data_IF_279923232420
#
_entry.id   IF_279923232420
#
_cell.length_a   1.000
_cell.length_b   1.000
_cell.length_c   1.000
_cell.angle_alpha   90.00
_cell.angle_beta   90.00
_cell.angle_gamma   90.00
#
_symmetry.space_group_name_H-M   'P 1'
#
loop_
_entity.id
_entity.type
_entity.pdbx_description
1 polymer ?
#
# COMPACT_ATOMS: atom_id res chain seq x y z
N UNK A 1 -16.73 -33.44 -1.48
CA UNK A 1 -15.28 -33.59 -0.73
C UNK A 1 -14.82 -32.40 -1.57
N UNK A 2 -13.87 -31.33 -0.16
CA UNK A 2 -12.94 -30.34 -0.95
C UNK A 2 -12.25 -30.77 -1.10
N UNK A 3 -11.72 -30.36 -2.69
CA UNK A 3 -10.22 -30.30 -3.14
C UNK A 3 -9.01 -30.24 -2.58
N UNK A 4 -7.97 -30.57 -2.48
CA UNK A 4 -6.94 -30.38 -1.94
C UNK A 4 -6.70 -29.04 -2.05
N UNK A 5 -6.53 -28.46 -3.19
CA UNK A 5 -6.43 -27.07 -3.43
C UNK A 5 -7.60 -26.25 -2.61
N UNK A 6 -8.50 -26.24 -2.58
CA UNK A 6 -9.69 -25.74 -1.74
C UNK A 6 -8.69 -26.23 0.19
N UNK A 7 -8.87 -27.31 0.36
CA UNK A 7 -8.19 -27.21 1.69
C UNK A 7 -7.23 -26.58 1.89
N UNK A 8 -5.82 -26.47 1.55
CA UNK A 8 -5.02 -25.66 1.44
C UNK A 8 -4.95 -24.01 1.16
N UNK A 9 -6.01 -23.51 0.26
CA UNK A 9 -6.58 -22.22 0.09
C UNK A 9 -7.19 -21.94 1.71
N UNK A 10 -8.05 -22.23 1.97
CA UNK A 10 -8.94 -22.10 3.16
C UNK A 10 -8.08 -21.95 3.88
N UNK A 11 -7.28 -23.18 4.52
CA UNK A 11 -6.35 -22.75 5.73
C UNK A 11 -5.12 -21.61 5.20
N UNK A 12 -4.55 -21.48 4.39
CA UNK A 12 -4.17 -19.91 3.81
C UNK A 12 -4.78 -18.48 4.37
N UNK A 13 -5.93 -18.62 3.98
CA UNK A 13 -6.79 -17.96 3.87
C UNK A 13 -6.93 -17.35 5.71
N UNK A 14 -7.33 -18.76 6.69
CA UNK A 14 -7.89 -18.42 7.69
C UNK A 14 -6.60 -17.91 8.20
N UNK A 15 -5.37 -18.41 8.04
CA UNK A 15 -4.13 -18.04 9.29
C UNK A 15 -3.66 -16.58 8.60
N UNK A 16 -3.37 -16.41 7.16
CA UNK A 16 -2.62 -15.15 6.76
C UNK A 16 -3.58 -14.29 6.72
N UNK A 17 -4.99 -14.23 6.23
CA UNK A 17 -5.64 -13.30 5.33
C UNK A 17 -6.49 -12.69 6.35
N UNK A 18 -7.00 -13.69 7.61
CA UNK A 18 -8.10 -13.23 8.59
C UNK A 18 -9.42 -13.24 8.05
N UNK A 19 -9.16 -14.33 6.95
CA UNK A 19 -10.61 -14.81 6.06
C UNK A 19 -11.44 -14.16 5.99
N UNK A 20 -10.91 -13.16 4.95
CA UNK A 20 -11.52 -12.11 4.50
C UNK A 20 -11.93 -12.28 2.49
N UNK A 21 -11.35 -14.10 2.44
CA UNK A 21 -11.21 -14.66 0.98
C UNK A 21 -12.83 -14.64 0.55
N UNK A 22 -13.45 -14.84 1.36
CA UNK A 22 -14.78 -15.54 1.22
C UNK A 22 -15.84 -14.68 1.15
N UNK A 23 -15.41 -13.19 0.69
CA UNK A 23 -16.18 -12.30 0.53
C UNK A 23 -16.55 -11.29 -0.57
N UNK A 24 -15.85 -11.98 -1.51
CA UNK A 24 -15.87 -11.77 -2.85
C UNK A 24 -16.05 -12.73 -4.10
N UNK A 25 -16.81 -12.83 -5.14
CA UNK A 25 -16.83 -13.54 -6.21
C UNK A 25 -15.20 -14.01 -6.65
N UNK A 26 -15.19 -15.53 -7.30
CA UNK A 26 -13.93 -15.75 -7.92
C UNK A 26 -13.64 -14.32 -9.04
N UNK A 27 -14.59 -14.21 -9.52
CA UNK A 27 -14.72 -13.09 -10.98
C UNK A 27 -14.18 -11.79 -10.02
N UNK A 28 -14.71 -10.97 -9.12
CA UNK A 28 -14.02 -9.97 -8.99
C UNK A 28 -12.63 -10.46 -8.25
N UNK A 29 -11.70 -11.41 -7.35
CA UNK A 29 -10.89 -11.59 -7.30
C UNK A 29 -9.68 -11.90 -8.21
N UNK A 30 -10.21 -11.72 -9.49
CA UNK A 30 -9.54 -12.17 -10.60
C UNK A 30 -9.36 -10.66 -11.33
N UNK A 31 -10.34 -9.85 -11.42
CA UNK A 31 -10.90 -8.35 -11.89
C UNK A 31 -9.58 -7.19 -10.98
N UNK A 32 -9.36 -7.61 -9.85
CA UNK A 32 -8.66 -7.05 -8.91
C UNK A 32 -7.34 -7.58 -8.71
N UNK A 33 -6.83 -8.61 -9.65
CA UNK A 33 -5.64 -9.15 -9.27
C UNK A 33 -4.42 -8.32 -10.28
N UNK A 34 -5.12 -8.17 -11.44
CA UNK A 34 -4.08 -7.47 -12.29
C UNK A 34 -4.39 -5.98 -12.37
N UNK A 35 -3.17 -5.14 -12.28
CA UNK A 35 -3.17 -3.74 -12.36
C UNK A 35 -2.81 -3.27 -13.51
N UNK A 36 -3.06 -4.32 -14.83
CA UNK A 36 -3.90 -3.58 -16.01
C UNK A 36 -4.99 -3.29 -16.11
N UNK A 37 -6.06 -3.90 -15.51
CA UNK A 37 -7.30 -4.43 -15.48
C UNK A 37 -8.12 -3.42 -14.49
N UNK A 38 -7.39 -3.38 -13.30
CA UNK A 38 -7.69 -1.70 -11.89
C UNK A 38 -7.41 -0.97 -12.85
N UNK A 39 -6.60 -0.23 -13.81
CA UNK A 39 -6.08 0.72 -13.56
C UNK A 39 -7.10 1.01 -15.42
N UNK A 40 -7.38 0.42 -16.41
CA UNK A 40 -7.98 0.23 -17.34
C UNK A 40 -9.81 0.51 -16.56
N UNK A 41 -10.09 0.15 -15.62
CA UNK A 41 -11.17 0.31 -14.64
C UNK A 41 -11.20 1.50 -14.12
N UNK A 42 -10.49 2.33 -13.85
CA UNK A 42 -9.93 3.30 -13.53
C UNK A 42 -10.29 4.61 -14.40
N UNK A 43 -9.56 4.54 -15.62
CA UNK A 43 -9.74 5.20 -16.53
C UNK A 43 -11.04 5.14 -17.54
N UNK A 44 -11.84 4.55 -17.51
CA UNK A 44 -13.17 4.46 -18.00
C UNK A 44 -14.57 4.76 -17.21
N UNK A 45 -13.66 4.61 -15.84
CA UNK A 45 -14.62 5.25 -14.80
C UNK A 45 -14.12 6.85 -14.74
N UNK A 46 -13.26 7.43 -14.86
CA UNK A 46 -12.70 8.78 -14.49
C UNK A 46 -11.99 8.84 -13.00
N UNK A 47 -11.81 7.47 -12.69
CA UNK A 47 -10.81 7.78 -11.27
C UNK A 47 -9.54 7.74 -11.57
N UNK A 48 -9.06 9.31 -10.46
CA UNK A 48 -7.48 10.03 -10.75
C UNK A 48 -6.74 8.17 -10.82
N UNK A 49 -6.01 8.29 -11.58
CA UNK A 49 -4.63 6.93 -11.35
C UNK A 49 -3.53 7.88 -12.11
N UNK A 50 -2.46 7.19 -11.84
CA UNK A 50 -1.21 7.23 -12.45
C UNK A 50 -1.16 6.78 -14.16
N UNK A 51 -0.50 7.35 -15.16
CA UNK A 51 -0.35 7.45 -16.17
C UNK A 51 0.81 5.92 -16.11
N UNK A 52 0.59 4.93 -16.85
CA UNK A 52 1.50 4.30 -16.77
C UNK A 52 1.54 2.99 -18.05
N UNK A 53 2.45 2.12 -18.26
CA UNK A 53 2.37 1.72 -19.51
C UNK A 53 3.31 0.45 -18.86
N UNK A 54 2.80 -1.17 -20.11
CA UNK A 54 3.83 -1.65 -19.86
C UNK A 54 4.85 -2.24 -20.38
N UNK A 55 6.11 -2.79 -20.23
CA UNK A 55 7.49 -2.80 -21.26
C UNK A 55 8.19 -4.08 -20.81
N UNK A 56 8.65 -4.55 -21.95
CA UNK A 56 9.38 -5.58 -22.00
C UNK A 56 10.43 -5.21 -22.27
N UNK A 57 11.08 -3.84 -22.88
CA UNK A 57 12.28 -3.49 -23.67
C UNK A 57 12.32 -2.70 -22.80
N UNK A 58 13.73 -1.93 -23.68
CA UNK A 58 14.23 -0.45 -23.03
C UNK A 58 13.87 0.74 -23.36
N UNK A 59 12.90 1.19 -25.02
CA UNK A 59 12.90 1.90 -25.60
C UNK A 59 11.71 2.10 -24.99
N UNK A 60 10.58 1.81 -24.86
CA UNK A 60 8.97 2.46 -24.17
C UNK A 60 9.57 3.29 -22.93
N UNK A 61 10.30 2.39 -22.06
CA UNK A 61 10.45 2.93 -20.70
C UNK A 61 10.99 4.61 -21.07
N UNK A 62 11.75 4.87 -21.90
CA UNK A 62 12.57 6.14 -22.06
C UNK A 62 11.69 6.81 -22.97
N UNK A 63 10.69 6.55 -24.00
CA UNK A 63 9.38 7.36 -24.53
C UNK A 63 8.54 8.25 -23.29
N UNK A 64 8.13 7.11 -22.49
CA UNK A 64 7.39 7.35 -21.64
C UNK A 64 8.35 8.53 -20.64
N UNK A 65 9.13 8.30 -19.96
CA UNK A 65 9.69 9.48 -19.43
C UNK A 65 10.29 10.56 -20.18
N UNK A 66 10.32 10.63 -21.36
CA UNK A 66 10.37 11.75 -22.53
C UNK A 66 8.96 12.17 -22.74
N UNK A 67 7.88 11.57 -22.48
CA UNK A 67 6.79 12.23 -22.74
C UNK A 67 6.17 12.80 -21.30
N UNK A 68 6.25 12.42 -20.26
CA UNK A 68 5.65 12.53 -19.22
C UNK A 68 6.06 13.22 -18.07
N UNK A 69 7.75 13.00 -18.05
CA UNK A 69 9.08 13.78 -16.90
C UNK A 69 9.12 12.96 -16.24
N UNK A 70 9.98 13.02 -15.28
CA UNK A 70 10.34 12.75 -13.82
C UNK A 70 9.42 13.84 -12.63
N UNK A 71 9.86 13.09 -11.62
CA UNK A 71 10.05 11.50 -11.18
C UNK A 71 8.48 10.78 -11.90
N UNK A 72 8.97 9.01 -11.84
CA UNK A 72 8.32 8.57 -12.27
C UNK A 72 8.95 6.35 -11.36
N UNK A 73 8.13 6.11 -11.74
CA UNK A 73 8.07 4.34 -10.97
C UNK A 73 8.34 3.86 -11.82
N UNK A 74 9.32 2.39 -12.01
CA UNK A 74 9.22 1.06 -12.05
C UNK A 74 9.33 -0.22 -11.53
N UNK A 75 8.35 -0.88 -12.06
CA UNK A 75 8.14 -1.49 -10.99
C UNK A 75 7.57 -3.01 -11.68
N UNK A 76 7.59 -4.53 -11.56
CA UNK A 76 7.55 -5.56 -11.61
C UNK A 76 5.78 -5.72 -12.21
N UNK A 77 5.28 -6.22 -13.34
CA UNK A 77 3.86 -6.22 -13.76
C UNK A 77 2.81 -7.28 -13.09
N UNK A 78 3.27 -8.28 -12.35
CA UNK A 78 2.97 -9.10 -11.34
C UNK A 78 4.05 -9.40 -9.84
N UNK A 79 4.01 -8.60 -9.01
CA UNK A 79 4.40 -8.33 -7.23
C UNK A 79 3.61 -7.97 -6.38
N UNK A 80 3.52 -8.81 -5.38
CA UNK A 80 3.25 -8.51 -4.09
C UNK A 80 4.24 -7.18 -2.95
N UNK A 81 3.63 -6.92 -2.09
CA UNK A 81 4.16 -6.15 -0.94
C UNK A 81 5.51 -5.05 -2.26
N UNK A 82 5.25 -4.56 -3.06
CA UNK A 82 6.11 -3.74 -3.39
C UNK A 82 7.97 -4.33 -3.92
N UNK A 83 7.65 -5.58 -3.93
CA UNK A 83 9.01 -6.26 -4.32
C UNK A 83 9.45 -6.03 -5.60
N UNK A 84 10.75 -5.69 -5.83
CA UNK A 84 11.54 -5.26 -7.06
C UNK A 84 10.72 -3.86 -7.71
N UNK A 85 10.16 -2.93 -7.04
CA UNK A 85 10.14 -1.87 -7.44
C UNK A 85 11.03 -0.68 -7.30
N UNK A 86 11.26 0.41 -7.92
CA UNK A 86 11.98 1.68 -8.35
C UNK A 86 11.19 2.75 -8.09
N UNK A 87 11.71 3.74 -7.33
CA UNK A 87 11.34 5.09 -6.82
C UNK A 87 11.84 5.90 -6.04
N UNK A 88 11.99 6.75 -5.40
CA UNK A 88 11.25 7.88 -7.20
C UNK A 88 12.59 7.68 -8.38
N UNK A 89 12.03 7.71 -9.20
CA UNK A 89 13.69 7.99 -10.55
C UNK A 89 13.21 9.04 -11.02
N UNK A 90 14.46 10.00 -11.08
CA UNK A 90 14.79 10.96 -11.17
C UNK A 90 15.32 12.02 -12.24
N UNK A 91 15.87 10.73 -13.02
CA UNK A 91 16.25 11.11 -14.44
C UNK A 91 16.94 9.47 -15.07
N UNK A 92 17.50 9.76 -15.87
CA UNK A 92 17.40 8.80 -17.00
C UNK A 92 18.76 7.58 -16.65
N UNK A 93 19.72 8.24 -16.09
CA UNK A 93 20.91 7.23 -15.75
C UNK A 93 19.82 6.31 -14.33
N UNK A 94 19.37 7.08 -13.64
CA UNK A 94 18.32 5.98 -12.44
C UNK A 94 17.38 5.30 -13.23
N UNK A 95 16.85 5.68 -14.56
CA UNK A 95 15.85 4.66 -14.90
C UNK A 95 16.13 3.72 -15.79
N UNK A 96 17.34 3.92 -16.26
CA UNK A 96 18.60 2.87 -17.26
C UNK A 96 18.45 1.46 -15.70
N UNK A 97 19.16 1.86 -14.92
CA UNK A 97 19.66 0.96 -13.71
C UNK A 97 18.19 0.21 -13.20
N UNK A 98 16.90 0.86 -13.20
CA UNK A 98 15.66 0.43 -12.53
C UNK A 98 15.41 -0.47 -13.76
N UNK A 99 15.32 -0.47 -14.72
CA UNK A 99 14.63 -1.08 -16.27
C UNK A 99 15.78 -2.71 -15.96
N UNK A 100 17.01 -2.18 -15.93
CA UNK A 100 17.91 -3.53 -15.76
C UNK A 100 17.46 -4.49 -14.73
N UNK A 101 17.42 -3.80 -13.17
CA UNK A 101 17.37 -4.68 -12.32
C UNK A 101 15.73 -5.25 -12.01
N UNK A 102 14.54 -4.21 -12.70
CA UNK A 102 13.70 -4.71 -12.54
C UNK A 102 13.61 -6.13 -12.99
N UNK A 103 14.19 -6.48 -14.20
CA UNK A 103 13.98 -7.21 -14.95
C UNK A 103 14.79 -9.01 -14.93
N UNK A 104 15.23 -8.97 -13.45
CA UNK A 104 15.78 -10.00 -12.77
C UNK A 104 14.41 -10.52 -11.90
N UNK A 105 13.77 -9.74 -11.55
CA UNK A 105 11.89 -9.79 -11.10
C UNK A 105 11.27 -10.56 -11.63
N UNK A 106 11.10 -9.60 -13.19
CA UNK A 106 9.85 -10.32 -13.77
C UNK A 106 10.19 -9.95 -15.15
N UNK A 107 9.92 -10.35 -16.30
CA UNK A 107 10.42 -9.96 -17.51
C UNK A 107 9.57 -8.87 -17.94
N UNK A 108 8.01 -8.90 -18.13
CA UNK A 108 7.19 -7.56 -18.40
C UNK A 108 7.06 -7.31 -16.98
N UNK A 109 7.53 -5.56 -17.29
CA UNK A 109 7.17 -4.49 -16.22
C UNK A 109 6.63 -3.38 -16.28
N UNK A 110 5.93 -2.43 -15.52
CA UNK A 110 5.46 -1.41 -15.71
C UNK A 110 6.05 -0.45 -15.15
N UNK A 111 5.99 0.80 -15.92
CA UNK A 111 6.07 2.31 -15.80
C UNK A 111 5.28 2.91 -15.22
N UNK A 112 5.06 4.02 -14.24
CA UNK A 112 3.93 4.99 -14.05
C UNK A 112 4.62 6.31 -13.81
N UNK A 113 3.64 7.19 -14.10
CA UNK A 113 4.05 8.24 -12.96
C UNK A 113 3.89 8.35 -11.53
N UNK A 114 4.89 9.10 -10.81
CA UNK A 114 5.02 9.14 -9.14
C UNK A 114 4.43 10.18 -8.73
N UNK A 115 3.77 10.20 -7.85
CA UNK A 115 3.10 10.94 -6.82
C UNK A 115 3.96 11.18 -5.45
N UNK A 116 4.23 12.31 -5.33
CA UNK A 116 4.67 12.53 -3.73
C UNK A 116 3.51 12.70 -3.19
N UNK A 117 3.39 12.44 -1.80
CA UNK A 117 2.25 12.47 -0.77
C UNK A 117 1.92 11.75 -0.22
N UNK A 118 0.89 11.47 0.66
CA UNK A 118 0.01 10.88 1.46
C UNK A 118 -0.30 9.77 1.15
N UNK A 119 0.13 8.16 1.99
CA UNK A 119 -0.79 6.91 1.45
C UNK A 119 -1.12 6.31 2.41
N UNK A 120 -2.45 6.28 1.72
CA UNK A 120 -3.68 5.85 2.15
C UNK A 120 -4.15 4.34 1.77
N UNK A 121 -5.14 3.57 2.68
CA UNK A 121 -5.56 2.00 2.36
C UNK A 121 -7.06 2.86 3.22
N UNK A 122 -8.08 2.71 2.34
CA UNK A 122 -9.37 2.98 2.43
C UNK A 122 -10.00 1.74 2.16
N UNK A 123 -10.86 0.49 3.43
CA UNK A 123 -11.75 -0.46 3.08
C UNK A 123 -13.08 -0.23 2.98
N UNK A 124 -13.58 -0.72 2.30
CA UNK A 124 -15.41 0.04 1.66
C UNK A 124 -15.58 -1.41 1.84
N UNK A 125 -16.83 -2.00 2.29
CA UNK A 125 -17.75 -2.91 2.95
C UNK A 125 -19.16 -2.50 1.86
N UNK A 126 -19.33 -2.46 0.69
CA UNK A 126 -21.15 -2.67 0.56
C UNK A 126 -20.77 -1.08 -0.01
N UNK A 127 -21.76 -0.28 0.52
CA UNK A 127 -21.91 1.01 0.21
C UNK A 127 -21.45 1.61 1.73
N UNK A 128 -20.01 1.66 2.04
CA UNK A 128 -19.69 2.28 3.70
C UNK A 128 -17.99 2.49 4.29
N UNK A 129 -18.11 3.05 4.42
CA UNK A 129 -15.89 2.72 4.83
C UNK A 129 -16.35 2.35 5.98
N UNK A 130 -15.81 1.34 5.80
CA UNK A 130 -15.07 0.50 7.21
C UNK A 130 -13.97 0.87 7.90
N UNK A 131 -13.20 1.77 7.26
CA UNK A 131 -11.79 2.33 7.88
C UNK A 131 -10.93 2.87 7.03
N UNK A 132 -10.35 3.87 7.57
CA UNK A 132 -8.98 4.74 7.25
C UNK A 132 -8.04 4.44 7.60
N UNK A 133 -6.78 4.09 6.92
CA UNK A 133 -5.44 3.79 7.62
C UNK A 133 -4.73 4.99 6.47
N UNK A 134 -3.47 5.60 7.16
CA UNK A 134 -2.45 6.51 6.53
C UNK A 134 -1.24 5.10 6.93
N UNK A 135 -0.37 5.16 5.92
CA UNK A 135 0.61 4.21 5.88
C UNK A 135 1.64 5.08 5.73
N UNK A 136 2.94 4.86 6.12
CA UNK A 136 4.44 5.53 6.43
C UNK A 136 5.44 4.06 6.41
N UNK A 137 6.69 4.66 5.39
CA UNK A 137 7.76 3.98 5.52
C UNK A 137 8.19 4.22 7.22
N UNK A 138 9.30 3.45 7.25
CA UNK A 138 9.69 3.38 8.85
C UNK A 138 10.34 4.63 8.92
N UNK A 139 9.85 5.07 9.90
CA UNK A 139 11.11 6.07 10.16
C UNK A 139 10.93 6.01 11.91
N UNK A 140 11.85 7.18 12.15
CA UNK A 140 11.93 7.84 14.07
C UNK A 140 11.76 9.31 14.09
N UNK A 141 11.81 9.86 15.15
CA UNK A 141 11.86 11.30 15.70
C UNK A 141 12.74 11.28 16.52
N UNK A 142 13.69 12.76 16.02
CA UNK A 142 14.79 13.06 17.05
C UNK A 142 13.94 13.91 18.12
N UNK A 143 14.90 13.44 19.48
CA UNK A 143 14.33 13.74 20.69
C UNK A 143 15.77 14.74 20.61
N UNK A 144 17.02 15.02 19.64
CA UNK A 144 17.80 16.12 19.77
C UNK A 144 19.18 15.34 20.65
N UNK A 145 18.67 14.05 21.01
CA UNK A 145 20.24 13.31 21.93
C UNK A 145 20.77 11.96 21.74
N UNK A 146 19.50 11.40 21.20
CA UNK A 146 19.47 9.80 21.22
C UNK A 146 20.20 10.06 19.49
N UNK A 147 20.62 8.81 19.80
CA UNK A 147 21.53 7.96 18.15
C UNK A 147 20.11 7.35 17.72
N UNK A 148 19.84 7.83 15.95
CA UNK A 148 19.16 6.83 15.23
C UNK A 148 19.00 5.43 15.49
N UNK A 149 20.32 4.39 15.80
CA UNK A 149 20.22 3.14 16.69
C UNK A 149 19.46 3.24 17.99
N UNK A 150 19.40 4.45 18.62
CA UNK A 150 18.42 3.89 20.25
C UNK A 150 17.09 4.59 20.04
N UNK A 151 16.93 5.23 18.61
CA UNK A 151 15.34 5.34 18.42
C UNK A 151 14.68 4.58 17.89
N UNK A 152 15.39 3.94 17.18
CA UNK A 152 15.08 2.41 16.45
C UNK A 152 14.62 1.89 17.37
N UNK A 153 15.43 1.21 18.37
CA UNK A 153 15.35 0.32 19.47
C UNK A 153 13.99 0.60 20.43
N UNK A 154 14.03 2.09 21.09
CA UNK A 154 13.33 2.34 21.63
C UNK A 154 11.05 2.47 21.00
N UNK A 155 11.56 2.64 19.42
CA UNK A 155 10.42 2.34 18.75
C UNK A 155 10.14 0.83 18.67
N UNK A 156 11.16 -0.22 18.43
CA UNK A 156 10.59 -1.56 18.77
C UNK A 156 10.33 -2.28 19.78
N UNK A 157 10.92 -1.33 21.14
CA UNK A 157 10.14 -2.13 22.20
C UNK A 157 8.86 -1.40 22.51
N UNK A 158 8.61 -0.18 21.96
CA UNK A 158 7.12 -0.21 22.27
C UNK A 158 6.29 -0.73 21.03
N UNK A 159 6.76 -0.80 20.51
CA UNK A 159 5.97 -1.53 19.11
C UNK A 159 5.80 -3.26 19.73
N UNK A 160 6.55 -3.98 20.73
CA UNK A 160 7.04 -4.86 21.31
C UNK A 160 5.57 -4.96 22.65
N UNK A 161 5.22 -3.81 23.37
CA UNK A 161 5.06 -3.32 24.94
C UNK A 161 3.11 -3.35 23.80
N UNK A 162 3.44 -2.81 22.71
CA UNK A 162 2.02 -3.11 21.93
C UNK A 162 1.31 -3.93 21.47
N UNK A 163 2.39 -5.08 21.37
CA UNK A 163 1.71 -6.26 20.83
C UNK A 163 1.59 -6.09 19.14
N UNK A 164 1.97 -5.28 18.45
CA UNK A 164 1.65 -5.01 17.15
C UNK A 164 2.50 -6.20 16.63
N UNK A 165 3.37 -7.41 16.68
CA UNK A 165 4.07 -8.09 15.94
C UNK A 165 2.83 -8.97 15.80
N UNK A 166 2.30 -9.82 14.70
CA UNK A 166 2.88 -9.95 13.45
C UNK A 166 2.35 -9.02 12.30
N UNK A 167 1.59 -8.14 12.84
CA UNK A 167 0.94 -6.82 12.33
C UNK A 167 1.97 -6.33 11.62
N UNK A 168 2.65 -5.38 12.79
CA UNK A 168 3.89 -4.27 12.39
C UNK A 168 5.06 -4.67 12.53
N UNK A 169 6.01 -5.48 12.05
CA UNK A 169 7.09 -5.85 12.16
C UNK A 169 8.34 -4.77 12.74
N UNK A 170 8.68 -5.52 13.38
CA UNK A 170 10.02 -4.45 13.97
C UNK A 170 10.71 -3.52 12.73
N UNK A 171 11.47 -2.40 12.89
CA UNK A 171 12.41 -1.77 12.13
C UNK A 171 13.74 -2.08 12.47
N UNK A 172 14.41 -2.87 11.05
CA UNK A 172 15.69 -4.08 11.17
C UNK A 172 16.78 -2.79 10.85
N UNK A 173 17.86 -2.77 11.63
CA UNK A 173 19.02 -2.22 11.48
C UNK A 173 20.03 -3.40 10.96
N UNK A 174 19.84 -3.05 9.59
CA UNK A 174 20.17 -3.94 7.99
C UNK A 174 20.96 -3.25 7.51
N UNK A 175 21.50 -3.76 6.17
CA UNK A 175 22.43 -3.07 5.26
C UNK A 175 21.41 -2.45 4.49
N UNK A 176 19.95 -2.48 4.65
CA UNK A 176 18.84 -1.53 3.88
C UNK A 176 19.33 -0.36 4.36
N UNK A 177 18.87 -0.37 5.72
CA UNK A 177 18.83 0.86 6.28
C UNK A 177 20.04 1.64 6.05
N UNK A 178 21.01 1.07 6.34
CA UNK A 178 22.47 1.31 6.47
C UNK A 178 22.51 2.16 4.68
N UNK A 179 22.26 1.55 4.04
CA UNK A 179 22.53 2.28 2.57
C UNK A 179 20.97 3.23 2.23
N UNK A 180 20.29 2.95 2.64
CA UNK A 180 18.92 4.78 2.88
C UNK A 180 19.36 5.55 3.56
N UNK A 181 20.13 5.50 4.69
CA UNK A 181 20.50 6.71 5.47
C UNK A 181 21.64 7.09 5.01
N UNK A 182 22.82 6.53 4.76
CA UNK A 182 23.67 7.01 3.29
C UNK A 182 23.80 8.04 2.35
N UNK A 183 22.23 8.05 1.95
CA UNK A 183 21.82 8.92 0.78
C UNK A 183 21.52 10.61 1.50
N UNK A 184 21.31 10.40 2.62
CA UNK A 184 21.62 11.74 3.24
C UNK A 184 22.21 12.02 3.83
N UNK A 185 23.71 11.46 4.30
CA UNK A 185 24.16 11.26 5.05
C UNK A 185 24.21 11.71 6.21
N UNK A 186 23.49 10.13 6.55
CA UNK A 186 23.25 9.70 8.22
C UNK A 186 23.62 8.28 8.07
N UNK A 187 23.62 8.35 9.50
CA UNK A 187 23.95 6.67 10.21
C UNK A 187 23.68 6.59 11.12
N UNK A 188 24.20 5.47 11.97
CA UNK A 188 22.93 4.80 12.92
C UNK A 188 23.59 5.61 14.35
N UNK A 189 24.43 6.20 14.20
CA UNK A 189 25.36 7.00 15.21
C UNK A 189 24.61 8.60 15.26
N UNK A 190 24.22 9.13 13.88
CA UNK A 190 23.61 10.25 13.88
C UNK A 190 22.79 10.46 15.17
N UNK A 191 22.98 11.57 15.30
CA UNK A 191 21.84 12.18 16.36
C UNK A 191 21.06 13.60 15.79
N UNK A 192 19.74 13.21 15.50
CA UNK A 192 18.90 13.98 14.94
C UNK A 192 18.37 14.95 15.56
N UNK A 193 17.97 15.92 14.77
CA UNK A 193 17.33 16.94 15.74
C UNK A 193 16.39 17.35 16.46
N UNK A 194 15.34 17.56 17.45
CA UNK A 194 14.40 17.45 17.93
C UNK A 194 13.51 17.57 16.83
N UNK A 195 12.51 16.90 17.25
CA UNK A 195 11.64 16.57 16.34
C UNK A 195 11.63 16.38 14.96
N UNK A 196 13.03 16.18 14.15
CA UNK A 196 13.21 15.46 12.87
C UNK A 196 13.03 13.99 12.90
N UNK A 197 11.73 13.97 11.48
CA UNK A 197 11.43 12.72 11.24
C UNK A 197 12.66 12.03 10.48
N UNK A 198 13.35 11.35 10.73
CA UNK A 198 14.31 10.34 9.81
C UNK A 198 13.80 9.26 9.36
N UNK A 199 13.22 9.13 8.00
CA UNK A 199 13.14 7.94 7.17
C UNK A 199 14.25 6.97 7.08
N UNK A 200 13.94 5.61 7.07
CA UNK A 200 14.81 4.83 7.14
C UNK A 200 14.28 3.56 6.01
N UNK A 201 13.75 3.80 5.37
CA UNK A 201 13.25 3.34 4.24
C UNK A 201 12.39 3.64 3.59
N UNK A 202 12.48 3.85 1.85
CA UNK A 202 11.24 4.34 1.13
C UNK A 202 10.13 3.72 1.04
N UNK A 203 9.75 2.46 1.86
CA UNK A 203 8.60 1.97 1.06
C UNK A 203 7.43 1.74 2.22
N UNK A 204 6.55 2.15 2.14
CA UNK A 204 5.16 1.82 3.18
C UNK A 204 4.88 0.43 3.72
N UNK A 205 6.20 -0.20 3.52
CA UNK A 205 5.44 -1.94 3.47
C UNK A 205 5.57 -2.29 5.36
N UNK A 206 4.89 -3.18 5.68
CA UNK A 206 4.70 -4.10 7.01
C UNK A 206 5.62 -4.39 7.62
N UNK A 207 6.32 -5.57 6.37
CA UNK A 207 7.48 -6.45 6.77
C UNK A 207 9.02 -5.04 6.70
N UNK A 208 9.45 -4.43 6.58
CA UNK A 208 10.61 -3.55 6.65
C UNK A 208 10.57 -2.46 8.10
N UNK A 209 9.22 -2.42 8.41
CA UNK A 209 9.39 -1.74 9.91
C UNK A 209 8.31 -0.32 9.54
N UNK A 210 7.58 -0.57 8.41
CA UNK A 210 6.51 0.71 7.94
C UNK A 210 5.23 0.71 9.40
N UNK A 211 4.99 1.68 9.57
CA UNK A 211 3.86 2.45 10.16
C UNK A 211 2.64 2.70 9.54
N UNK A 212 1.46 2.28 10.74
CA UNK A 212 0.14 2.48 10.19
C UNK A 212 -0.49 3.02 11.45
N UNK A 213 -1.06 4.56 10.28
CA UNK A 213 -2.03 5.36 11.45
C UNK A 213 -3.37 5.68 11.22
N UNK A 214 -4.32 4.82 12.07
CA UNK A 214 -5.91 5.12 11.83
C UNK A 214 -6.30 5.86 12.11
N UNK A 215 -6.97 6.94 11.30
CA UNK A 215 -8.05 7.83 11.13
C UNK A 215 -9.21 7.56 11.36
N UNK A 216 -9.86 8.76 11.57
CA UNK A 216 -11.22 9.06 12.03
C UNK A 216 -11.81 9.05 10.39
N UNK A 217 -12.55 8.04 9.90
CA UNK A 217 -13.73 8.05 9.08
C UNK A 217 -14.31 9.53 8.38
N UNK A 218 -14.69 9.83 9.32
CA UNK A 218 -15.32 11.35 9.19
C UNK A 218 -14.51 12.55 9.38
N UNK A 219 -13.37 12.30 9.33
CA UNK A 219 -12.16 13.39 8.97
C UNK A 219 -11.79 12.97 7.42
N UNK A 220 -12.72 12.45 6.76
CA UNK A 220 -11.79 12.70 4.90
C UNK A 220 -13.53 13.19 4.51
N UNK A 221 -12.63 14.39 3.56
CA UNK A 221 -13.46 15.07 2.98
C UNK A 221 -14.89 14.43 2.33
N UNK A 222 -15.87 14.97 1.99
CA UNK A 222 -17.31 14.37 1.57
C UNK A 222 -16.69 13.89 -0.68
N UNK A 223 -16.04 14.57 -1.11
CA UNK A 223 -16.54 14.49 -2.23
C UNK A 223 -14.84 13.03 -2.67
N UNK A 224 -14.36 12.93 -1.33
CA UNK A 224 -13.81 11.31 -1.18
C UNK A 224 -14.10 10.56 -1.29
N UNK A 225 -14.99 10.83 0.06
CA UNK A 225 -15.51 9.28 0.82
C UNK A 225 -16.91 8.93 -0.86
N UNK A 226 -16.98 9.36 -1.41
CA UNK A 226 -18.01 9.29 -2.67
C UNK A 226 -17.51 8.69 -3.27
N UNK A 227 -16.31 9.47 -3.66
CA UNK A 227 -15.08 8.82 -4.85
C UNK A 227 -14.63 7.25 -4.44
N UNK A 228 -14.54 6.68 -3.24
CA UNK A 228 -14.56 5.49 -2.90
C UNK A 228 -15.28 4.72 -2.99
N UNK A 229 -16.65 4.84 -2.57
CA UNK A 229 -17.75 4.20 -2.69
C UNK A 229 -17.94 3.88 -3.87
N UNK A 230 -17.98 4.67 -5.15
CA UNK A 230 -18.22 4.73 -6.37
C UNK A 230 -17.49 3.75 -6.97
N UNK A 231 -16.20 3.11 -6.71
CA UNK A 231 -15.31 1.86 -7.10
C UNK A 231 -16.11 0.85 -6.31
N UNK A 232 -16.47 0.55 -5.54
CA UNK A 232 -16.83 -0.83 -5.26
C UNK A 232 -17.69 -1.48 -6.20
N UNK A 233 -19.00 -0.86 -6.73
CA UNK A 233 -19.73 -1.24 -7.86
C UNK A 233 -18.91 -1.80 -9.56
N UNK A 234 -17.84 -0.99 -9.61
CA UNK A 234 -16.92 -1.34 -10.57
C UNK A 234 -16.43 -2.39 -11.05
N UNK A 235 -15.70 -3.12 -9.70
CA UNK A 235 -15.37 -4.33 -9.39
C UNK A 235 -16.44 -5.27 -8.93
N UNK A 236 -17.45 -5.24 -8.81
CA UNK A 236 -18.88 -5.98 -8.32
C UNK A 236 -18.12 -6.95 -7.20
N UNK A 237 -17.98 -5.65 -5.81
CA UNK A 237 -17.43 -6.22 -4.63
C UNK A 237 -18.22 -6.24 -3.72
N UNK A 238 -18.03 -7.36 -2.74
CA UNK A 238 -18.92 -6.89 -1.31
C UNK A 238 -17.48 -6.21 -0.67
N UNK A 239 -16.22 -6.44 -0.59
CA UNK A 239 -15.33 -5.76 0.06
C UNK A 239 -14.57 -5.50 -0.73
N UNK A 240 -13.53 -4.30 -0.25
CA UNK A 240 -12.23 -3.93 -0.92
C UNK A 240 -11.61 -2.85 -0.31
N UNK A 241 -10.08 -3.45 -0.47
CA UNK A 241 -9.23 -2.34 0.08
C UNK A 241 -8.36 -1.31 -0.93
N UNK A 242 -8.55 -0.07 -0.97
CA UNK A 242 -8.11 0.59 -2.18
C UNK A 242 -6.76 1.12 -1.70
N UNK A 243 -6.00 1.76 -2.41
CA UNK A 243 -5.11 1.91 -2.30
C UNK A 243 -4.56 3.58 -2.90
N UNK A 244 -4.53 4.93 -2.34
CA UNK A 244 -4.14 6.03 -2.68
C UNK A 244 -3.35 6.94 -2.34
N UNK A 245 -2.80 7.69 -2.90
CA UNK A 245 -1.68 8.37 -2.58
C UNK A 245 -2.51 10.36 -2.86
N UNK A 246 -2.89 10.91 -2.31
CA UNK A 246 -3.12 12.05 -1.61
C UNK A 246 -1.69 13.18 -1.38
N UNK A 247 -1.92 13.85 -2.92
CA UNK A 247 -0.61 15.22 -2.57
C UNK A 247 -1.07 15.97 -0.98
N UNK A 248 -1.88 16.29 -0.78
CA UNK A 248 -2.54 17.80 -0.04
C UNK A 248 -2.52 16.50 1.79
N UNK A 249 -3.72 15.28 1.36
CA UNK A 249 -3.78 14.87 2.24
C UNK A 249 -5.70 14.39 1.88
N UNK A 250 -6.24 13.28 2.76
CA UNK A 250 -7.63 12.56 2.42
C UNK A 250 -8.80 13.76 3.02
N UNK A 251 -8.38 14.57 3.41
CA UNK A 251 -9.68 15.63 4.52
C UNK A 251 -9.55 16.68 3.24
N UNK A 252 -8.75 17.03 1.87
CA UNK A 252 -9.04 17.72 0.76
C UNK A 252 -9.19 17.35 -0.09
N UNK A 253 -10.49 17.83 -0.86
CA UNK A 253 -11.11 17.48 -2.00
C UNK A 253 -10.13 16.87 -2.70
N UNK A 254 -10.48 16.08 -3.81
CA UNK A 254 -9.50 15.18 -4.87
C UNK A 254 -9.19 16.00 -6.17
N UNK A 255 -10.40 17.03 -5.90
CA UNK A 255 -10.66 18.12 -7.38
C UNK A 255 -9.21 19.10 -7.10
N UNK A 256 -9.08 19.23 -5.73
CA UNK A 256 -8.14 20.67 -5.65
C UNK A 256 -6.80 20.22 -5.23
N UNK A 257 -6.57 18.98 -5.65
CA UNK A 257 -5.16 17.96 -5.18
C UNK A 257 -4.60 17.22 -6.06
N UNK A 258 -3.78 16.79 -6.74
CA UNK A 258 -3.23 15.41 -7.03
C UNK A 258 -3.46 14.18 -6.44
N UNK A 259 -4.28 13.34 -6.92
CA UNK A 259 -4.74 11.98 -6.65
C UNK A 259 -4.01 10.52 -7.14
N UNK A 260 -3.43 10.11 -7.05
CA UNK A 260 -3.56 8.56 -7.64
C UNK A 260 -3.51 7.33 -7.05
N UNK A 261 -5.00 7.24 -7.37
CA UNK A 261 -5.39 5.66 -6.61
C UNK A 261 -4.66 4.19 -7.76
N UNK A 262 -4.05 3.54 -6.53
CA UNK A 262 -2.98 2.84 -7.08
C UNK A 262 -3.62 1.35 -7.76
N UNK A 263 -4.29 0.80 -6.64
CA UNK A 263 -4.56 -0.73 -6.52
C UNK A 263 -5.96 -0.73 -5.74
N UNK A 264 -6.32 -1.83 -6.19
CA UNK A 264 -7.89 -2.42 -5.57
C UNK A 264 -7.22 -3.73 -5.29
N UNK A 265 -7.62 -4.11 -3.56
CA UNK A 265 -7.29 -5.37 -2.73
C UNK A 265 -8.54 -6.29 -2.37
N UNK A 266 -9.01 -7.15 -3.41
CA UNK A 266 -9.98 -8.22 -2.68
C UNK A 266 -10.40 -8.92 -1.86
N UNK A 267 -8.89 -8.60 -0.95
CA UNK A 267 -8.81 -9.60 0.35
C UNK A 267 -7.88 -8.33 0.81
N UNK A 268 -8.51 -8.02 1.23
CA UNK A 268 -8.07 -6.69 2.28
C UNK A 268 -7.09 -6.83 3.75
N UNK A 269 -5.89 -6.99 4.55
CA UNK A 269 -5.65 -7.52 5.22
C UNK A 269 -6.05 -6.52 6.48
N UNK A 270 -7.14 -7.26 6.90
CA UNK A 270 -8.24 -6.38 8.02
C UNK A 270 -7.76 -6.06 9.21
N UNK A 271 -6.89 -7.15 9.63
CA UNK A 271 -5.98 -6.61 10.87
C UNK A 271 -5.04 -5.75 11.33
N UNK A 272 -4.54 -5.05 10.02
CA UNK A 272 -3.70 -3.94 10.14
C UNK A 272 -4.50 -2.64 10.09
N UNK A 273 -5.73 -2.63 10.73
CA UNK A 273 -6.82 -1.57 10.75
C UNK A 273 -7.15 -2.00 12.53
N UNK A 274 -6.35 -3.21 13.41
CA UNK A 274 -6.50 -3.19 14.57
C UNK A 274 -5.38 -3.08 15.28
N UNK A 275 -4.19 -2.78 14.24
CA UNK A 275 -3.20 -2.78 15.25
C UNK A 275 -2.17 -1.71 14.44
N UNK A 276 -2.95 -0.14 15.09
CA UNK A 276 -1.77 0.42 14.62
C UNK A 276 -0.97 1.33 15.35
N UNK A 277 0.10 1.49 15.06
CA UNK A 277 1.25 2.57 15.84
C UNK A 277 0.30 3.76 16.37
N UNK A 278 0.32 4.57 15.55
CA UNK A 278 -1.05 6.00 16.01
C UNK A 278 -2.56 5.86 15.61
N UNK A 279 -3.00 6.42 16.36
CA UNK A 279 -4.00 6.86 15.74
C UNK A 279 -5.52 5.46 17.14
N UNK A 280 -6.33 5.90 16.91
CA UNK A 280 -7.12 5.04 17.78
C UNK A 280 -7.46 3.33 17.40
N UNK A 281 -7.59 2.36 18.02
CA UNK A 281 -8.21 1.37 17.42
C UNK A 281 -9.33 0.82 16.52
N UNK A 282 -9.32 0.54 15.74
CA UNK A 282 -10.84 0.56 15.18
C UNK A 282 -11.63 0.03 15.37
N UNK A 283 -13.14 0.07 15.66
CA UNK A 283 -13.97 -0.97 16.05
C UNK A 283 -14.66 -1.36 14.71
N UNK A 284 -14.59 -2.70 14.45
CA UNK A 284 -15.02 -3.40 13.32
C UNK A 284 -16.26 -4.42 13.26
N UNK A 285 -16.48 -4.44 14.37
CA UNK A 285 -17.34 -5.80 14.48
C UNK A 285 -18.53 -5.60 13.66
N UNK A 286 -19.31 -4.36 13.89
CA UNK A 286 -20.72 -4.35 12.56
C UNK A 286 -20.31 -4.46 11.09
N UNK A 287 -18.85 -4.12 10.69
CA UNK A 287 -18.85 -4.81 9.19
C UNK A 287 -18.42 -6.18 8.89
N UNK A 288 -18.36 -6.63 9.91
CA UNK A 288 -17.89 -8.75 10.40
C UNK A 288 -19.31 -8.93 10.25
N UNK A 289 -20.22 -8.30 11.14
CA UNK A 289 -21.51 -9.12 10.56
C UNK A 289 -21.88 -8.69 9.13
N UNK A 290 -21.98 -7.56 8.80
CA UNK A 290 -22.26 -7.26 7.40
C UNK A 290 -21.73 -8.50 6.53
N UNK A 291 -20.61 -8.50 6.46
CA UNK A 291 -19.63 -9.49 5.95
C UNK A 291 -20.31 -10.87 5.31
N UNK A 292 -20.36 -11.42 7.14
CA UNK A 292 -20.91 -12.46 7.59
C UNK A 292 -22.11 -13.24 7.13
N UNK A 293 -23.38 -11.87 6.99
CA UNK A 293 -24.31 -11.90 5.87
C UNK A 293 -24.77 -12.59 4.74
N UNK A 294 -23.81 -12.48 4.19
CA UNK A 294 -23.36 -12.45 2.41
C UNK A 294 -23.44 -13.82 2.32
N UNK A 295 -24.36 -14.35 0.95
CA UNK A 295 -24.66 -15.74 0.81
C UNK A 295 -23.45 -15.28 -0.55
N UNK A 296 -22.68 -16.05 -0.40
CA UNK A 296 -21.72 -16.16 -1.45
C UNK A 296 -21.98 -17.90 -2.06
N UNK A 297 -22.12 -17.99 -3.05
CA UNK A 297 -22.57 -19.41 -3.10
C UNK A 297 -21.06 -19.83 -3.97
N UNK A 298 -20.61 -21.27 -2.65
CA UNK A 298 -19.21 -21.92 -2.91
C UNK A 298 -18.20 -22.28 -4.17
N UNK A 299 -18.81 -22.35 -5.05
CA UNK A 299 -18.23 -22.06 -6.70
C UNK A 299 -18.11 -21.04 -6.98
N UNK A 300 -18.29 -19.47 -6.45
CA UNK A 300 -17.90 -18.33 -6.40
C UNK A 300 -17.03 -18.18 -5.96
N UNK A 301 -16.39 -18.58 -4.60
CA UNK A 301 -15.16 -18.43 -4.23
C UNK A 301 -13.65 -19.29 -4.33
N UNK A 302 -14.21 -20.32 -5.42
CA UNK A 302 -12.91 -21.07 -5.88
C UNK A 302 -12.25 -20.96 -6.96
#
# INVERSE_FOLDING_TARGET
MKSLKQIVYSWVDKKFLGGCSNYNSLSTRKSCRSKKQAREMFSQNAIPHAKGEIFWGFVKPFLFAKKYGFPIVVKPNVSGFSRGSHFPINNYTQLLKAIVLVKIWWPSSVIEQYLKGENYRVVVVKNEIMSVIRRYPPFVIGDGNSSIEELIDRENDLREKMALYPVIHPIGKNLRTVRFLKKSNLCFTSIPSKGEMVTLYNRVALAPGGIIETLDKDSMHEQNRELFLKIIPYFNANILGIDAIFEKGIDFPYTDQRVIFLEVNSRPYLKMHHYPRYGKKQELSHFYDVLNRLEIQQKDIF
#
